data_IF_492037066081
#
_entry.id   IF_492037066081
#
_cell.length_a   1.000
_cell.length_b   1.000
_cell.length_c   1.000
_cell.angle_alpha   90.00
_cell.angle_beta   90.00
_cell.angle_gamma   90.00
#
_symmetry.space_group_name_H-M   'P 1'
#
loop_
_entity.id
_entity.type
_entity.pdbx_description
1 polymer ?
#
# COMPACT_ATOMS: atom_id res chain seq x y z
N UNK A 1 -8.41 -19.95 -20.76
CA UNK A 1 -7.34 -19.29 -21.38
C UNK A 1 -8.02 -17.92 -20.91
N UNK A 2 -8.76 -17.58 -20.01
CA UNK A 2 -9.55 -15.97 -20.99
C UNK A 2 -8.72 -14.94 -21.53
N UNK A 3 -9.00 -14.53 -21.83
CA UNK A 3 -9.43 -13.00 -22.61
C UNK A 3 -8.28 -11.88 -21.86
N UNK A 4 -7.06 -11.72 -22.92
CA UNK A 4 -6.05 -11.01 -22.37
C UNK A 4 -6.66 -9.35 -22.07
N UNK A 5 -7.35 -9.04 -20.76
CA UNK A 5 -7.59 -7.93 -20.63
C UNK A 5 -7.37 -7.01 -21.36
N UNK A 6 -8.43 -5.65 -21.75
CA UNK A 6 -7.41 -4.45 -23.02
C UNK A 6 -6.62 -4.15 -21.68
N UNK A 7 -5.88 -3.44 -22.05
CA UNK A 7 -4.48 -2.47 -21.74
C UNK A 7 -5.00 -1.37 -20.62
N UNK A 8 -6.01 -1.03 -20.83
CA UNK A 8 -6.57 -0.22 -20.03
C UNK A 8 -7.42 -0.25 -18.78
N UNK A 9 -8.13 -1.62 -18.61
CA UNK A 9 -8.21 -2.50 -17.49
C UNK A 9 -7.10 -2.50 -16.61
N UNK A 10 -6.10 -3.08 -17.00
CA UNK A 10 -4.99 -3.34 -16.58
C UNK A 10 -4.65 -2.18 -15.64
N UNK A 11 -4.62 -1.30 -16.88
CA UNK A 11 -3.82 0.32 -15.97
C UNK A 11 -4.83 0.70 -14.86
N UNK A 12 -6.14 0.41 -14.38
CA UNK A 12 -7.03 0.90 -13.65
C UNK A 12 -6.56 -0.09 -12.74
N UNK A 13 -5.85 -0.75 -12.29
CA UNK A 13 -5.51 -1.70 -11.25
C UNK A 13 -3.84 -1.82 -10.70
N UNK A 14 -3.54 -0.92 -11.16
CA UNK A 14 -1.94 -0.43 -10.07
C UNK A 14 -2.16 0.61 -10.16
N UNK A 15 -1.73 1.29 -8.77
CA UNK A 15 -1.20 2.62 -8.27
C UNK A 15 0.27 2.92 -8.02
N UNK A 16 1.09 3.97 -8.79
CA UNK A 16 2.40 3.92 -8.42
C UNK A 16 2.52 5.09 -7.40
N UNK A 17 2.67 5.15 -5.94
CA UNK A 17 2.98 6.44 -5.29
C UNK A 17 4.37 6.66 -5.53
N UNK A 18 4.90 7.87 -5.78
CA UNK A 18 5.86 8.17 -6.23
C UNK A 18 7.03 8.72 -4.82
N UNK A 19 7.93 8.33 -4.80
CA UNK A 19 9.07 7.87 -3.66
C UNK A 19 9.13 9.13 -3.11
N UNK A 20 9.37 10.67 -3.60
CA UNK A 20 9.33 12.04 -2.95
C UNK A 20 7.93 11.92 -2.19
N UNK A 21 6.95 11.84 -2.14
CA UNK A 21 5.57 11.65 -1.37
C UNK A 21 6.19 10.32 -0.07
N UNK A 22 6.26 9.43 -0.64
CA UNK A 22 6.31 8.31 0.48
C UNK A 22 8.01 8.68 1.57
N UNK A 23 9.45 9.42 1.24
CA UNK A 23 10.40 9.28 2.08
C UNK A 23 9.94 10.59 2.77
N UNK A 24 9.54 11.73 1.44
CA UNK A 24 9.64 13.37 2.77
C UNK A 24 8.35 12.71 3.82
N UNK A 25 7.33 11.67 3.68
CA UNK A 25 6.43 11.71 4.67
C UNK A 25 7.44 10.43 5.83
N UNK A 26 7.29 9.12 5.56
CA UNK A 26 7.95 8.23 6.15
C UNK A 26 9.25 9.26 6.91
N UNK A 27 10.27 9.71 6.47
CA UNK A 27 11.20 10.70 7.55
C UNK A 27 10.92 12.22 8.44
N UNK A 28 9.88 12.73 7.60
CA UNK A 28 9.23 13.71 8.54
C UNK A 28 7.97 13.60 8.96
N UNK A 29 7.31 12.98 8.71
CA UNK A 29 5.92 12.72 9.65
C UNK A 29 5.47 11.84 10.86
N UNK A 30 4.82 11.89 11.45
CA UNK A 30 4.92 10.74 12.59
C UNK A 30 4.52 9.65 11.82
N UNK A 31 4.62 8.39 11.94
CA UNK A 31 4.10 7.09 11.53
C UNK A 31 2.56 6.98 11.47
N UNK A 32 2.00 7.39 12.19
CA UNK A 32 0.68 7.39 12.44
C UNK A 32 -0.23 7.94 11.39
N UNK A 33 0.42 9.25 10.89
CA UNK A 33 -0.12 10.26 9.88
C UNK A 33 0.46 9.64 8.36
N UNK A 34 1.26 8.93 8.37
CA UNK A 34 1.16 8.19 6.83
C UNK A 34 0.37 6.82 7.13
N UNK A 35 0.28 5.99 8.00
CA UNK A 35 -0.55 5.19 7.92
C UNK A 35 -2.09 5.75 7.70
N UNK A 36 -2.62 7.04 8.27
CA UNK A 36 -3.53 7.23 8.01
C UNK A 36 -3.88 7.91 6.36
N UNK A 37 -3.02 8.36 6.07
CA UNK A 37 -2.86 8.94 4.19
C UNK A 37 -2.92 7.96 3.55
N UNK A 38 -2.21 6.78 3.71
CA UNK A 38 -2.51 5.13 2.61
C UNK A 38 -3.75 5.08 2.97
N UNK A 39 -4.48 4.50 4.63
CA UNK A 39 -5.59 4.04 4.54
C UNK A 39 -6.98 4.99 3.83
N UNK A 40 -6.41 6.00 3.97
CA UNK A 40 -7.50 7.19 3.39
C UNK A 40 -7.16 6.82 1.62
N UNK A 41 -6.28 6.86 1.29
CA UNK A 41 -6.17 6.55 -0.30
C UNK A 41 -6.61 5.14 -0.85
N UNK A 42 -6.24 4.09 0.42
CA UNK A 42 -7.05 2.54 -0.11
C UNK A 42 -8.36 2.78 -0.22
N UNK A 43 -9.15 3.75 0.97
CA UNK A 43 -10.59 3.56 1.47
C UNK A 43 -11.19 4.64 -0.14
N UNK A 44 -10.63 5.54 -1.03
CA UNK A 44 -11.27 5.99 -2.27
C UNK A 44 -11.27 4.97 -3.12
N UNK A 45 -10.21 3.77 -2.74
CA UNK A 45 -10.16 2.70 -3.71
C UNK A 45 -11.36 1.28 -3.64
N UNK A 46 -12.42 2.10 -2.94
CA UNK A 46 -13.74 1.28 -2.43
C UNK A 46 -14.59 0.90 -3.38
N UNK A 47 -14.09 0.82 -5.08
CA UNK A 47 -15.09 0.57 -6.27
C UNK A 47 -14.22 -0.25 -7.13
N UNK A 48 -15.15 -1.11 -8.12
CA UNK A 48 -14.61 -1.88 -9.03
C UNK A 48 -13.99 -1.70 -10.15
N UNK A 49 -13.55 -0.11 -10.24
CA UNK A 49 -12.79 0.78 -11.17
C UNK A 49 -11.18 0.77 -10.32
N UNK A 50 -11.56 0.69 -9.50
CA UNK A 50 -9.73 1.24 -8.61
C UNK A 50 -8.89 0.36 -8.38
N UNK A 51 -7.51 0.78 -7.74
CA UNK A 51 -6.28 0.04 -8.27
C UNK A 51 -6.17 -0.78 -7.09
N UNK A 52 -6.12 -2.13 -7.26
CA UNK A 52 -5.90 -3.23 -6.64
C UNK A 52 -5.04 -3.43 -5.74
N UNK A 53 -3.75 -2.75 -6.69
CA UNK A 53 -2.44 -3.07 -6.41
C UNK A 53 -1.02 -1.30 -6.51
N UNK A 54 -1.01 -1.43 -5.35
CA UNK A 54 -0.09 -0.02 -5.25
C UNK A 54 1.39 -0.58 -4.86
N UNK A 55 1.81 0.45 -5.61
CA UNK A 55 3.41 0.45 -5.57
C UNK A 55 4.48 1.45 -4.85
N UNK A 56 4.99 1.43 -3.71
CA UNK A 56 5.65 2.20 -2.81
C UNK A 56 7.07 2.04 -2.60
N UNK A 57 7.86 2.79 -3.77
CA UNK A 57 9.19 2.71 -3.37
C UNK A 57 9.58 3.59 -2.00
N UNK A 58 10.78 3.14 -1.62
CA UNK A 58 11.31 3.63 -0.26
C UNK A 58 12.59 3.63 -0.65
N UNK A 59 12.88 4.59 -0.04
CA UNK A 59 14.07 4.44 0.05
C UNK A 59 14.80 4.94 1.21
N UNK A 60 15.86 3.72 1.80
CA UNK A 60 16.32 3.72 3.18
C UNK A 60 17.70 4.14 2.93
N UNK A 61 18.07 4.56 4.50
CA UNK A 61 19.75 5.42 4.67
C UNK A 61 20.21 6.28 3.96
N UNK A 62 19.39 7.65 4.34
CA UNK A 62 19.54 9.09 3.51
C UNK A 62 20.06 8.88 2.57
N UNK A 63 19.39 7.87 1.45
CA UNK A 63 19.99 7.62 -0.08
C UNK A 63 20.32 6.78 -0.20
N UNK A 64 21.00 5.42 0.50
CA UNK A 64 22.24 4.65 0.33
C UNK A 64 21.66 3.54 -0.39
N UNK A 65 19.83 2.85 -0.33
CA UNK A 65 19.00 1.93 -0.98
C UNK A 65 17.63 1.95 -1.31
N UNK A 66 17.38 1.35 -2.07
CA UNK A 66 16.31 1.47 -2.61
C UNK A 66 15.29 0.03 -2.48
N UNK A 67 14.18 0.26 -1.86
CA UNK A 67 13.44 -0.79 -1.71
C UNK A 67 11.90 -0.92 -2.03
N UNK A 68 11.18 -1.65 -2.59
CA UNK A 68 9.73 -1.63 -3.52
C UNK A 68 9.28 -2.77 -2.24
N UNK A 69 7.66 -1.59 -2.26
CA UNK A 69 6.74 -2.39 -1.45
C UNK A 69 5.70 -2.14 -2.35
N UNK A 70 5.30 -3.18 -2.50
CA UNK A 70 3.85 -3.68 -3.11
C UNK A 70 3.02 -4.35 -2.37
N UNK A 71 1.42 -3.50 -2.52
CA UNK A 71 0.55 -3.87 -1.78
C UNK A 71 -0.64 -4.49 -2.34
N UNK A 72 -1.30 -5.59 -2.44
CA UNK A 72 -2.40 -6.30 -3.09
C UNK A 72 -3.46 -6.17 -1.75
N UNK A 73 -4.17 -5.04 -2.18
CA UNK A 73 -5.65 -4.90 -1.36
C UNK A 73 -6.89 -5.58 -1.45
N UNK A 74 -6.43 -6.22 -2.42
CA UNK A 74 -7.76 -7.28 -2.84
C UNK A 74 -7.62 -8.55 -1.87
N UNK A 75 -5.98 -9.06 -1.45
CA UNK A 75 -5.84 -10.15 -1.16
C UNK A 75 -5.58 -9.38 0.30
N UNK A 76 -5.31 -8.25 0.76
CA UNK A 76 -4.78 -7.91 1.85
C UNK A 76 -3.34 -8.13 2.11
N UNK A 77 -2.62 -8.59 1.03
CA UNK A 77 -1.34 -8.69 1.36
C UNK A 77 -0.17 -7.96 0.87
N UNK A 78 0.81 -7.66 1.58
CA UNK A 78 2.14 -7.01 1.71
C UNK A 78 3.03 -7.78 1.28
N UNK A 79 3.82 -6.91 -0.25
CA UNK A 79 5.34 -8.01 -0.39
C UNK A 79 6.12 -6.70 -0.33
N UNK A 80 7.35 -6.97 0.55
CA UNK A 80 8.84 -6.42 0.83
C UNK A 80 9.72 -6.71 -0.35
N UNK A 81 10.00 -6.02 -1.33
CA UNK A 81 11.19 -6.48 -2.34
C UNK A 81 12.28 -5.82 -2.24
N UNK A 82 13.63 -6.13 -1.95
CA UNK A 82 14.73 -6.02 -1.89
C UNK A 82 15.47 -6.67 -2.48
N UNK A 83 16.08 -5.86 -3.17
CA UNK A 83 17.21 -6.52 -4.55
C UNK A 83 18.67 -6.86 -3.84
N UNK A 84 18.96 -6.08 -2.28
CA UNK A 84 20.09 -6.64 -1.56
C UNK A 84 19.79 -7.82 -0.54
N UNK A 85 20.75 -8.64 -0.74
CA UNK A 85 20.52 -9.71 0.36
C UNK A 85 20.75 -9.55 1.79
N UNK A 86 19.58 -9.54 2.60
CA UNK A 86 19.05 -8.53 3.66
C UNK A 86 18.08 -8.56 4.72
N UNK A 87 18.22 -8.70 5.59
CA UNK A 87 17.05 -8.87 6.78
C UNK A 87 16.28 -7.68 6.38
N UNK A 88 14.62 -7.74 6.58
CA UNK A 88 13.51 -6.36 6.66
C UNK A 88 13.70 -5.92 7.74
N UNK A 89 14.26 -6.64 8.79
CA UNK A 89 15.14 -5.72 9.72
C UNK A 89 15.35 -4.40 10.11
N UNK A 90 16.05 -4.23 8.88
CA UNK A 90 16.58 -2.78 8.34
C UNK A 90 15.90 -1.79 8.37
N UNK A 91 14.77 -2.15 8.39
CA UNK A 91 13.54 -1.47 7.43
C UNK A 91 12.28 -0.83 8.57
N UNK A 92 12.35 -0.85 10.12
CA UNK A 92 10.89 -1.34 11.05
C UNK A 92 10.52 -0.42 11.19
N UNK A 93 10.47 0.65 11.08
CA UNK A 93 9.66 1.92 10.82
C UNK A 93 8.60 2.15 9.74
N UNK A 94 9.07 1.99 8.58
CA UNK A 94 8.53 1.44 7.12
C UNK A 94 7.37 0.23 7.44
N UNK A 95 8.15 -0.90 7.85
CA UNK A 95 6.94 -2.48 7.53
C UNK A 95 6.05 -2.10 8.83
N UNK A 96 6.34 -1.54 9.86
CA UNK A 96 5.00 -1.47 10.80
C UNK A 96 4.29 -0.13 10.11
N UNK A 97 4.75 0.99 9.88
CA UNK A 97 3.63 1.60 9.20
C UNK A 97 2.50 0.97 8.26
N UNK A 98 3.29 -0.01 7.25
CA UNK A 98 2.94 -0.48 6.35
C UNK A 98 1.79 -1.42 6.66
N UNK A 99 2.11 -2.56 7.29
CA UNK A 99 1.17 -3.28 7.95
C UNK A 99 -0.08 -2.82 8.82
N UNK A 100 0.36 -1.67 9.67
CA UNK A 100 -0.64 -0.57 10.09
C UNK A 100 -1.80 -0.81 9.15
N UNK A 101 -1.08 0.03 8.71
CA UNK A 101 -1.84 0.47 7.49
C UNK A 101 -3.14 -0.19 6.75
N UNK A 102 -2.22 -1.62 6.06
CA UNK A 102 -3.37 -2.65 5.47
C UNK A 102 -4.31 -3.50 6.64
N UNK A 103 -3.75 -3.58 7.91
CA UNK A 103 -4.70 -3.75 8.75
C UNK A 103 -5.99 -2.49 9.33
N UNK A 104 -5.20 -1.70 9.29
CA UNK A 104 -6.68 -0.56 9.82
C UNK A 104 -7.86 -0.20 8.19
N UNK A 105 -6.99 -0.58 7.19
CA UNK A 105 -7.50 -0.60 6.10
C UNK A 105 -8.92 -2.15 5.94
N UNK A 106 -7.99 -3.03 6.75
CA UNK A 106 -8.90 -4.34 6.59
C UNK A 106 -10.43 -3.99 7.31
N UNK A 107 -9.93 -3.29 8.73
CA UNK A 107 -11.19 -3.61 9.63
C UNK A 107 -11.79 -2.09 9.03
N UNK A 108 -11.50 -0.79 8.80
CA UNK A 108 -12.48 -0.07 8.01
C UNK A 108 -13.55 -0.85 6.94
N UNK A 109 -13.22 -1.72 6.16
CA UNK A 109 -13.61 -2.47 4.67
C UNK A 109 -14.79 -3.44 5.74
N UNK A 110 -13.77 -4.04 6.12
CA UNK A 110 -15.01 -5.00 7.50
C UNK A 110 -16.42 -4.24 7.91
N UNK A 111 -15.98 -3.00 8.78
CA UNK A 111 -16.91 -2.13 9.17
C UNK A 111 -17.93 -1.50 8.25
N UNK A 112 -17.78 -1.30 7.16
CA UNK A 112 -18.57 -0.89 6.25
C UNK A 112 -19.46 -1.81 5.72
N UNK A 113 -19.10 -2.92 5.31
CA UNK A 113 -19.88 -4.13 5.01
C UNK A 113 -20.95 -4.64 5.54
N UNK A 114 -20.37 -4.12 7.24
CA UNK A 114 -21.64 -4.63 8.35
C UNK A 114 -22.56 -3.59 8.30
N UNK A 115 -22.33 -2.16 8.01
CA UNK A 115 -23.33 -1.36 7.98
C UNK A 115 -24.15 -1.32 6.63
N UNK A 116 -24.61 -1.88 5.60
CA UNK A 116 -25.00 -2.45 4.58
C UNK A 116 -25.78 -3.20 4.91
N UNK A 117 -25.39 -4.27 5.90
CA UNK A 117 -26.79 -5.40 5.78
C UNK A 117 -27.27 -4.63 7.25
N UNK A 118 -28.38 -4.10 6.57
CA UNK A 118 -29.76 -3.84 7.40
C UNK A 118 -30.64 -4.93 7.40
N UNK A 119 -30.73 -5.35 8.77
CA UNK A 119 -31.83 -6.33 9.30
C UNK A 119 -33.04 -5.82 8.99
#
# INVERSE_FOLDING_TARGET
YDTLMRGTELCNRFNFIAASRINTTFITKNPTSVMNELVDRFMVAGDNTTPSLYFLPFNSSNGGHWVLVAMDLSRLMVYYLDSLPGDWSKYPSMKMTVDAAILKFRSKKNYRNRKDITW
#
